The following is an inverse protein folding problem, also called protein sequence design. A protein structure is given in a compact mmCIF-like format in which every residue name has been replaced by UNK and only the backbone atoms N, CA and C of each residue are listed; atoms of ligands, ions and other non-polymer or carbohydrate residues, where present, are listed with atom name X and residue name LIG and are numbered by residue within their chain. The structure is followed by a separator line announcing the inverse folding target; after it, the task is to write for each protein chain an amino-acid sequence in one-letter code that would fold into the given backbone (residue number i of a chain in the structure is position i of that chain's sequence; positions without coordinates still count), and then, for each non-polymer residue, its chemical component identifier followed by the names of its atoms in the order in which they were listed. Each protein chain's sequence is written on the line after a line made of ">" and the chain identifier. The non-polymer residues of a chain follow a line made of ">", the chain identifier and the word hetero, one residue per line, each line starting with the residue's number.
data_IF_095466484183
#
_entry.id   IF_095466484183
#
_cell.length_a   1.000
_cell.length_b   1.000
_cell.length_c   1.000
_cell.angle_alpha   90.00
_cell.angle_beta   90.00
_cell.angle_gamma   90.00
#
_symmetry.space_group_name_H-M   'P 1'
#
loop_
_entity.id
_entity.type
_entity.pdbx_description
1 polymer ?
#
# COMPACT_ATOMS: atom_id res chain seq x y z
N UNK A 1 -15.05 7.28 -12.50
CA UNK A 1 -13.39 6.92 -12.43
C UNK A 1 -13.77 5.39 -11.26
N UNK A 2 -13.45 4.35 -11.99
CA UNK A 2 -13.55 3.19 -11.33
C UNK A 2 -12.39 2.98 -10.09
N UNK A 3 -13.07 1.64 -9.32
CA UNK A 3 -12.02 1.67 -7.88
C UNK A 3 -10.54 1.77 -8.15
N UNK A 4 -10.24 0.51 -9.14
CA UNK A 4 -9.31 -0.04 -9.56
C UNK A 4 -7.92 0.73 -10.43
N UNK A 5 -8.68 2.03 -11.13
CA UNK A 5 -7.58 3.02 -11.70
C UNK A 5 -7.72 4.18 -10.43
N UNK A 6 -8.91 4.51 -9.60
CA UNK A 6 -8.27 5.15 -8.34
C UNK A 6 -7.01 4.84 -7.66
N UNK A 7 -7.04 3.34 -7.27
CA UNK A 7 -5.98 3.01 -6.39
C UNK A 7 -4.71 2.63 -7.00
N UNK A 8 -5.18 2.43 -8.66
CA UNK A 8 -3.74 2.24 -9.27
C UNK A 8 -2.80 3.87 -9.22
N UNK A 9 -3.89 5.07 -9.36
CA UNK A 9 -3.53 6.14 -9.31
C UNK A 9 -2.76 6.59 -7.83
N UNK A 10 -3.42 6.20 -6.84
CA UNK A 10 -2.81 6.09 -5.36
C UNK A 10 -1.63 5.32 -5.05
N UNK A 11 -1.35 4.17 -5.76
CA UNK A 11 -0.23 3.10 -5.55
C UNK A 11 1.00 4.20 -6.84
N UNK A 12 0.97 4.50 -7.47
CA UNK A 12 2.24 5.74 -8.35
C UNK A 12 2.45 6.34 -7.34
N UNK A 13 1.76 7.20 -6.67
CA UNK A 13 1.45 8.47 -6.02
C UNK A 13 2.66 7.81 -5.09
N UNK A 14 2.14 6.40 -4.25
CA UNK A 14 2.50 5.95 -3.07
C UNK A 14 4.04 5.94 -3.18
N UNK A 15 4.12 5.04 -4.78
CA UNK A 15 6.02 4.82 -5.17
C UNK A 15 6.52 5.83 -5.15
N UNK A 16 6.07 6.78 -5.84
CA UNK A 16 6.94 8.17 -5.98
C UNK A 16 7.54 9.07 -5.10
N UNK A 17 6.45 8.96 -4.01
CA UNK A 17 7.05 9.78 -2.12
C UNK A 17 7.88 8.98 -2.30
N UNK A 18 7.65 7.52 -1.62
CA UNK A 18 8.78 6.70 -1.63
C UNK A 18 9.84 6.78 -1.76
N UNK A 19 9.99 6.53 -3.32
CA UNK A 19 11.61 6.57 -4.28
C UNK A 19 11.59 7.73 -3.97
N UNK A 20 10.99 8.61 -3.70
CA UNK A 20 11.54 10.29 -3.27
C UNK A 20 12.35 10.41 -2.18
N UNK A 21 12.07 9.86 -1.39
CA UNK A 21 12.69 10.04 0.28
C UNK A 21 14.04 8.91 0.43
N UNK A 22 13.56 7.94 -0.56
CA UNK A 22 15.34 7.37 -0.70
C UNK A 22 16.14 7.36 -0.98
N UNK A 23 15.78 8.53 -2.61
CA UNK A 23 17.02 8.93 -3.30
C UNK A 23 17.52 10.20 -3.13
N UNK A 24 16.76 10.76 -2.38
CA UNK A 24 17.11 12.28 -1.61
C UNK A 24 17.85 12.35 -0.03
N UNK A 25 17.46 10.90 0.72
CA UNK A 25 17.88 10.53 2.13
C UNK A 25 19.26 11.03 1.95
N UNK A 26 20.43 10.47 1.65
CA UNK A 26 21.71 10.78 1.70
C UNK A 26 21.87 12.90 1.80
N UNK A 27 20.97 13.69 0.93
CA UNK A 27 21.10 14.82 0.90
C UNK A 27 20.86 15.93 1.74
N UNK A 28 19.41 15.06 2.43
CA UNK A 28 18.23 15.60 3.15
C UNK A 28 18.57 16.16 4.74
N UNK A 29 18.27 17.01 4.93
CA UNK A 29 18.48 17.45 6.46
C UNK A 29 17.74 15.98 7.43
N UNK A 30 18.30 15.53 8.80
CA UNK A 30 17.33 13.92 9.43
C UNK A 30 16.43 15.25 9.45
N UNK A 31 15.40 16.03 9.88
CA UNK A 31 14.57 16.42 10.32
C UNK A 31 13.25 16.48 9.03
N UNK A 32 13.68 16.36 8.03
CA UNK A 32 13.13 16.43 6.56
C UNK A 32 12.86 14.99 6.48
N UNK A 33 13.97 14.40 6.32
CA UNK A 33 13.82 12.57 6.45
C UNK A 33 12.83 11.79 7.38
N UNK A 34 13.08 12.57 8.16
CA UNK A 34 11.90 11.81 9.23
C UNK A 34 10.82 12.65 9.03
N UNK A 35 10.25 14.11 8.69
CA UNK A 35 9.03 14.16 8.35
C UNK A 35 8.43 13.20 7.08
N UNK A 36 9.20 13.33 5.79
CA UNK A 36 9.09 12.61 5.03
C UNK A 36 8.91 11.14 5.25
N UNK A 37 9.16 10.74 5.86
CA UNK A 37 9.58 9.44 5.79
C UNK A 37 8.23 9.08 6.97
N UNK A 38 7.14 9.70 8.15
CA UNK A 38 6.10 9.39 8.67
C UNK A 38 5.08 9.97 7.68
N UNK A 39 5.09 10.81 6.79
CA UNK A 39 4.09 11.11 5.81
C UNK A 39 4.24 9.43 5.01
N UNK A 40 5.47 8.86 4.28
CA UNK A 40 5.13 7.50 3.65
C UNK A 40 4.61 6.73 4.29
N UNK A 41 4.79 6.31 5.56
CA UNK A 41 4.31 5.26 6.07
C UNK A 41 2.98 5.78 6.81
N UNK A 42 2.40 7.04 7.08
CA UNK A 42 1.10 7.16 7.33
C UNK A 42 0.07 6.99 5.46
N UNK A 43 1.09 6.81 4.64
CA UNK A 43 0.68 6.74 3.22
C UNK A 43 0.44 5.13 2.86
N UNK A 44 1.08 4.51 3.19
CA UNK A 44 1.36 3.26 2.99
C UNK A 44 -0.14 2.04 4.09
N UNK A 45 -0.25 2.73 5.42
CA UNK A 45 -0.92 2.73 5.81
C UNK A 45 -2.08 3.12 5.68
N UNK A 46 -2.89 4.03 5.08
CA UNK A 46 -3.88 4.53 4.73
C UNK A 46 -4.12 3.87 3.29
N UNK A 47 -3.19 3.74 2.23
CA UNK A 47 -3.71 2.70 1.38
C UNK A 47 -3.50 1.45 1.80
N UNK A 48 -3.13 0.45 2.35
CA UNK A 48 -3.67 -0.74 3.07
C UNK A 48 -4.88 -0.78 3.54
N UNK A 49 -5.24 0.37 4.35
CA UNK A 49 -6.44 0.25 5.18
C UNK A 49 -7.47 0.52 3.66
N UNK A 50 -7.30 1.54 2.62
CA UNK A 50 -8.71 1.48 1.71
C UNK A 50 -8.73 0.49 1.15
N UNK A 51 -7.28 -0.26 0.71
CA UNK A 51 -7.61 -1.71 -0.17
C UNK A 51 -8.44 -2.75 0.63
N UNK A 52 -8.12 -3.02 1.81
CA UNK A 52 -8.77 -3.75 2.88
C UNK A 52 -10.52 -3.40 2.56
N UNK A 53 -11.02 -1.88 3.06
CA UNK A 53 -11.94 -1.39 2.97
C UNK A 53 -12.48 -1.73 1.87
N UNK A 54 -12.10 -1.17 1.17
CA UNK A 54 -13.02 -0.61 -0.12
C UNK A 54 -12.66 -2.19 -1.37
N UNK A 55 -12.36 -2.77 -1.10
CA UNK A 55 -12.25 -4.12 -1.76
C UNK A 55 -12.27 -5.58 -1.43
N UNK A 56 -11.23 -5.56 -0.50
CA UNK A 56 -11.10 -7.15 -0.23
C UNK A 56 -12.43 -7.47 1.19
N UNK A 57 -12.65 -6.33 1.76
CA UNK A 57 -14.34 -6.51 2.40
C UNK A 57 -15.63 -6.70 1.71
N UNK A 58 -15.27 -6.68 0.59
CA UNK A 58 -16.61 -7.54 -0.04
C UNK A 58 -15.73 -9.16 -1.42
N UNK A 59 -14.94 -9.19 -0.83
CA UNK A 59 -14.95 -10.43 -1.94
C UNK A 59 -14.59 -11.39 -0.55
N UNK A 60 -13.68 -10.98 0.51
CA UNK A 60 -13.10 -12.15 1.57
C UNK A 60 -13.60 -13.11 1.61
N UNK A 61 -15.15 -13.54 1.30
CA UNK A 61 -15.84 -14.70 1.86
C UNK A 61 -15.87 -16.00 0.51
N UNK A 62 -15.32 -15.26 -0.29
CA UNK A 62 -14.92 -16.24 -1.77
C UNK A 62 -13.66 -17.20 -1.51
N UNK A 63 -13.81 -18.31 -1.51
CA UNK A 63 -12.52 -19.70 -1.38
C UNK A 63 -12.04 -19.54 -2.47
N UNK A 64 -12.71 -18.84 -3.60
CA UNK A 64 -11.66 -19.37 -5.05
C UNK A 64 -10.63 -17.90 -4.92
N UNK A 65 -10.70 -17.36 -3.70
CA UNK A 65 -9.65 -15.97 -3.61
C UNK A 65 -8.42 -16.17 -2.37
N UNK A 66 -8.63 -17.17 -1.75
CA UNK A 66 -8.05 -17.30 -0.59
C UNK A 66 -6.59 -17.22 -0.80
N UNK A 67 -6.27 -18.06 -1.37
CA UNK A 67 -4.72 -17.54 -1.73
C UNK A 67 -4.15 -16.99 -2.12
N UNK A 68 -4.88 -15.81 -2.78
CA UNK A 68 -4.73 -14.44 -2.90
C UNK A 68 -4.41 -13.36 -1.77
N UNK A 69 -5.84 -13.64 -1.33
CA UNK A 69 -5.98 -12.90 0.26
C UNK A 69 -4.73 -13.19 1.35
N UNK A 70 -4.25 -14.74 1.26
CA UNK A 70 -3.26 -15.10 2.03
C UNK A 70 -2.59 -14.44 1.59
N UNK A 71 -1.62 -14.28 0.95
CA UNK A 71 -0.62 -13.43 0.16
C UNK A 71 -0.57 -12.24 0.54
N UNK A 72 -1.72 -11.39 0.37
CA UNK A 72 -1.77 -9.95 0.74
C UNK A 72 -1.53 -10.32 2.01
N UNK A 73 -2.25 -10.71 3.19
CA UNK A 73 -2.40 -10.42 4.44
C UNK A 73 -0.55 -10.94 4.73
N UNK A 74 -0.08 -11.60 3.79
CA UNK A 74 1.34 -11.95 4.51
C UNK A 74 2.03 -10.38 3.86
N UNK A 75 2.39 -10.30 2.98
CA UNK A 75 2.68 -8.93 2.37
C UNK A 75 2.49 -7.79 3.39
N UNK A 76 1.33 -7.51 3.90
CA UNK A 76 1.09 -6.36 4.46
C UNK A 76 1.53 -6.69 6.14
N UNK A 77 1.81 -7.69 6.50
CA UNK A 77 2.47 -8.09 7.93
C UNK A 77 3.88 -7.59 7.68
N UNK A 78 4.49 -8.12 6.55
CA UNK A 78 6.06 -7.98 6.71
C UNK A 78 6.04 -6.90 6.74
N UNK A 79 5.36 -5.93 5.57
CA UNK A 79 5.44 -3.85 5.53
C UNK A 79 5.35 -3.67 7.09
N UNK A 80 4.36 -3.92 7.73
CA UNK A 80 3.64 -3.16 9.06
C UNK A 80 5.43 -3.65 9.94
N UNK A 81 5.69 -4.96 10.01
CA UNK A 81 6.88 -5.18 10.83
C UNK A 81 8.30 -4.37 10.33
N UNK A 82 8.41 -3.98 9.15
CA UNK A 82 9.17 -3.16 8.89
C UNK A 82 9.14 -1.94 8.78
N UNK A 83 8.25 -1.34 9.05
CA UNK A 83 7.97 0.01 9.63
C UNK A 83 7.77 0.36 10.77
N UNK A 84 7.76 -0.74 11.45
CA UNK A 84 7.83 -0.97 13.31
C UNK A 84 9.42 -0.93 13.40
N UNK A 85 10.38 -1.45 12.43
CA UNK A 85 11.57 -1.81 12.61
C UNK A 85 12.13 -0.41 12.31
N UNK A 86 11.44 0.29 11.38
CA UNK A 86 12.27 1.87 10.92
C UNK A 86 11.85 3.09 11.69
N UNK A 87 10.99 2.75 12.24
CA UNK A 87 10.39 3.92 13.65
C UNK A 87 11.38 3.36 14.92
N UNK A 88 11.71 2.19 14.57
CA UNK A 88 12.59 2.30 16.07
C UNK A 88 14.15 2.63 16.15
N UNK A 89 14.43 2.92 14.78
CA UNK A 89 15.87 3.03 14.23
C UNK A 89 16.15 4.71 14.03
N UNK A 90 17.08 5.41 14.80
CA UNK A 90 17.60 6.78 14.78
C UNK A 90 18.06 7.07 13.08
N UNK A 91 17.47 7.79 12.66
CA UNK A 91 18.03 8.35 10.75
C UNK A 91 19.44 8.52 10.21
N UNK A 92 20.38 8.62 11.37
CA UNK A 92 21.83 8.72 11.25
C UNK A 92 22.15 7.24 11.43
N UNK A 93 21.56 6.33 11.66
CA UNK A 93 22.15 5.13 11.50
C UNK A 93 21.97 3.97 10.24
N UNK A 94 23.62 3.41 10.11
CA UNK A 94 23.14 2.83 8.63
C UNK A 94 22.53 1.78 8.61
N UNK A 95 21.38 1.60 9.77
CA UNK A 95 20.13 0.37 9.39
C UNK A 95 19.25 1.29 9.06
N UNK A 96 18.70 2.34 8.93
CA UNK A 96 17.84 3.00 8.84
C UNK A 96 18.00 2.89 6.76
N UNK A 97 18.72 3.80 6.44
CA UNK A 97 18.88 3.42 4.83
C UNK A 97 18.40 2.41 4.16
N UNK A 98 19.27 1.10 5.11
CA UNK A 98 18.50 -0.08 4.79
C UNK A 98 17.35 -0.70 4.68
N UNK A 99 16.56 -0.29 5.87
CA UNK A 99 15.55 -0.60 6.00
C UNK A 99 14.05 0.20 5.59
N UNK A 100 14.65 1.87 4.66
CA UNK A 100 13.69 2.57 4.03
C UNK A 100 13.53 1.85 2.47
N UNK A 101 15.38 1.40 1.69
CA UNK A 101 15.59 1.16 0.62
C UNK A 101 14.61 -0.38 0.69
N UNK A 102 14.93 -1.47 1.44
CA UNK A 102 13.60 -2.66 2.22
C UNK A 102 12.15 -2.46 1.73
N UNK A 103 11.65 -1.39 2.70
CA UNK A 103 10.70 -0.62 2.77
C UNK A 103 10.06 -0.54 1.10
N UNK A 104 10.85 0.01 0.42
CA UNK A 104 10.30 0.55 -0.71
C UNK A 104 10.40 -0.29 -1.78
N UNK A 105 11.36 -1.24 -1.56
CA UNK A 105 11.25 -2.36 -2.91
C UNK A 105 9.70 -3.27 -2.27
N UNK A 106 9.47 -3.65 -1.14
CA UNK A 106 8.39 -4.11 -0.47
C UNK A 106 6.85 -3.63 -0.82
N UNK A 107 6.53 -2.56 -0.74
CA UNK A 107 5.87 -1.07 -1.71
C UNK A 107 5.31 -1.60 -2.81
N UNK A 108 7.06 -1.88 -3.71
CA UNK A 108 6.72 -2.43 -5.12
C UNK A 108 6.44 -3.51 -5.52
N UNK A 109 6.34 -4.50 -4.77
CA UNK A 109 6.53 -6.08 -4.94
C UNK A 109 4.81 -6.01 -4.27
N UNK A 110 4.63 -5.45 -3.81
CA UNK A 110 2.39 -5.03 -3.09
C UNK A 110 1.75 -4.56 -4.53
N UNK A 111 2.34 -3.57 -4.84
CA UNK A 111 1.71 -2.91 -6.41
C UNK A 111 1.85 -3.49 -7.57
N UNK A 112 3.17 -4.10 -7.28
CA UNK A 112 3.19 -4.81 -8.64
C UNK A 112 2.27 -6.40 -8.24
N UNK A 113 2.00 -6.76 -7.30
CA UNK A 113 1.06 -7.96 -7.19
C UNK A 113 -0.23 -7.70 -7.03
N UNK A 114 -0.75 -6.32 -6.87
CA UNK A 114 -1.63 -5.75 -6.67
C UNK A 114 -2.45 -5.33 -8.35
N UNK A 115 -1.52 -5.43 -9.18
CA UNK A 115 -1.79 -4.76 -10.23
C UNK A 115 -1.65 -6.23 -10.89
N UNK A 116 -0.94 -7.29 -11.35
CA UNK A 116 -0.30 -8.63 -11.65
C UNK A 116 -1.37 -9.88 -10.95
N UNK A 117 -1.65 -9.95 -9.93
CA UNK A 117 -2.61 -11.39 -9.20
C UNK A 117 -3.62 -10.44 -8.91
N UNK A 118 -3.83 -9.61 -7.35
CA UNK A 118 -4.92 -8.75 -6.80
C UNK A 118 -6.39 -8.67 -7.55
N UNK A 119 -5.81 -7.44 -8.54
CA UNK A 119 -7.05 -7.11 -9.19
C UNK A 119 -7.81 -7.89 -10.23
N UNK A 120 -7.13 -8.74 -10.69
CA UNK A 120 -7.39 -9.85 -11.60
C UNK A 120 -8.46 -10.85 -11.09
N UNK A 121 -8.07 -11.29 -9.91
CA UNK A 121 -8.70 -12.22 -8.64
C UNK A 121 -9.95 -11.38 -8.38
N UNK A 122 -9.62 -10.52 -8.16
CA UNK A 122 -11.08 -9.80 -7.36
C UNK A 122 -12.11 -9.61 -8.65
N UNK A 123 -11.38 -9.31 -9.73
CA UNK A 123 -12.52 -8.89 -10.77
C UNK A 123 -13.13 -10.30 -11.35
N UNK A 124 -12.24 -11.38 -11.06
CA UNK A 124 -12.92 -12.44 -11.45
C UNK A 124 -14.11 -13.33 -10.79
N UNK A 125 -14.00 -13.13 -9.21
CA UNK A 125 -14.98 -13.15 -8.23
C UNK A 125 -16.14 -12.52 -8.00
N UNK A 126 -15.69 -11.20 -7.92
CA UNK A 126 -17.02 -9.96 -7.91
C UNK A 126 -17.77 -10.12 -8.70
N UNK A 127 -19.19 -10.25 -7.87
CA UNK A 127 -20.38 -10.35 -8.70
C UNK A 127 -20.47 -8.19 -9.16
N UNK A 128 -21.25 -8.57 -9.73
CA UNK A 128 -21.54 -6.69 -10.56
C UNK A 128 -22.12 -5.66 -9.40
N UNK A 129 -22.97 -6.41 -8.13
CA UNK A 129 -23.30 -5.57 -6.67
C UNK A 129 -22.22 -5.20 -5.92
N UNK A 130 -21.32 -6.31 -5.89
CA UNK A 130 -20.04 -6.45 -4.97
C UNK A 130 -19.38 -5.11 -5.75
N UNK A 131 -18.61 -4.92 -7.21
CA UNK A 131 -18.39 -4.61 -8.06
C UNK A 131 -18.98 -2.25 -7.80
N UNK A 132 -20.49 -2.49 -7.56
CA UNK A 132 -21.15 -1.12 -7.38
C UNK A 132 -20.93 -0.76 -6.22
N UNK A 133 -21.06 -1.72 -4.93
CA UNK A 133 -20.64 -1.13 -3.76
C UNK A 133 -18.91 -0.58 -3.59
N UNK A 134 -18.43 -1.50 -4.23
CA UNK A 134 -16.91 -0.81 -3.86
C UNK A 134 -16.60 0.22 -4.89
N UNK A 135 -17.30 0.45 -5.86
CA UNK A 135 -17.60 2.12 -6.68
C UNK A 135 -17.80 3.00 -5.95
N UNK A 136 -18.96 3.19 -5.26
CA UNK A 136 -19.93 3.39 -4.68
C UNK A 136 -19.10 3.96 -2.96
N UNK A 137 -18.57 3.31 -2.82
CA UNK A 137 -17.68 3.59 -1.48
C UNK A 137 -17.01 4.58 -1.88
N UNK A 138 -16.15 4.02 -3.10
CA UNK A 138 -15.07 5.59 -3.61
C UNK A 138 -15.83 6.63 -3.82
N UNK A 139 -16.81 6.94 -4.26
CA UNK A 139 -17.49 7.82 -4.55
C UNK A 139 -17.74 8.82 -3.31
N UNK A 140 -18.42 8.44 -1.81
CA UNK A 140 -18.59 8.45 -0.76
C UNK A 140 -16.99 9.04 -0.11
N UNK A 141 -15.78 8.85 -0.37
CA UNK A 141 -14.57 9.00 0.02
C UNK A 141 -14.10 10.31 -0.88
N UNK A 142 -14.67 10.58 -1.58
CA UNK A 142 -13.98 11.34 -2.59
C UNK A 142 -14.57 12.33 -2.71
N UNK A 143 -16.41 12.60 -2.30
CA UNK A 143 -16.97 13.80 -1.71
C UNK A 143 -16.63 14.29 -0.44
N UNK A 144 -16.38 13.37 0.19
CA UNK A 144 -16.62 14.18 2.07
C UNK A 144 -14.47 14.85 1.97
#
# INVERSE_FOLDING_TARGET
>A
MNIFTYLNTDENHLKELMWDVTNNYPEWTQDRVFESVKNVIDSVHAHIKKKNELVLSNVRDHESISDVLSKWDEQTSNIDETINSLIMIHVDEPGFEQLLIKLSKMVDNLISFSKDELYPAVRSVATEEELKRMNKHLDSLVLS
#
